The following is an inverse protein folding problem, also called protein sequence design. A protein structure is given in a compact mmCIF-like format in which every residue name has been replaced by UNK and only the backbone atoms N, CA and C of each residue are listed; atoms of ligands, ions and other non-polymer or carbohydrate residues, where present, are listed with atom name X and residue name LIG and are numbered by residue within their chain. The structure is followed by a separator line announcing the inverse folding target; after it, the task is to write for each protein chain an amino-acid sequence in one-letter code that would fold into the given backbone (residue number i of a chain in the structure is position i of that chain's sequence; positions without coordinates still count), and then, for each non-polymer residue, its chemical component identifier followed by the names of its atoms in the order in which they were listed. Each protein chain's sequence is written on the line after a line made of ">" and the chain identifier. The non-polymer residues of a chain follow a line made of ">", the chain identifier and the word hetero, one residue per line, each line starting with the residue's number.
data_IF_375754208717
#
_entry.id   IF_375754208717
#
_cell.length_a   1.000
_cell.length_b   1.000
_cell.length_c   1.000
_cell.angle_alpha   90.00
_cell.angle_beta   90.00
_cell.angle_gamma   90.00
#
_symmetry.space_group_name_H-M   'P 1'
#
loop_
_entity.id
_entity.type
_entity.pdbx_description
1 polymer ?
#
# COMPACT_ATOMS: atom_id res chain seq x y z
N UNK A 1 14.49 15.14 -32.07
CA UNK A 1 13.51 15.44 -31.25
C UNK A 1 13.65 14.76 -30.08
N UNK A 2 14.28 14.39 -28.96
CA UNK A 2 13.42 13.53 -27.64
C UNK A 2 12.08 13.11 -27.74
N UNK A 3 11.28 11.86 -27.32
CA UNK A 3 10.22 11.96 -27.06
C UNK A 3 10.14 12.53 -25.90
N UNK A 4 8.78 13.26 -25.95
CA UNK A 4 7.91 13.74 -25.10
C UNK A 4 7.84 13.15 -23.60
N UNK A 5 7.72 11.78 -23.62
CA UNK A 5 8.07 10.84 -22.54
C UNK A 5 9.68 10.61 -22.09
N UNK A 6 10.34 11.43 -22.42
CA UNK A 6 12.13 11.87 -21.84
C UNK A 6 11.99 12.77 -21.32
N UNK A 7 11.12 13.45 -21.06
CA UNK A 7 11.12 14.85 -20.75
C UNK A 7 10.48 14.36 -18.91
N UNK A 8 10.26 13.60 -19.06
CA UNK A 8 8.51 13.57 -18.02
C UNK A 8 8.86 12.39 -17.12
N UNK A 9 9.66 11.57 -17.62
CA UNK A 9 9.85 10.12 -17.26
C UNK A 9 11.43 9.63 -17.64
N UNK A 10 12.56 10.65 -16.85
CA UNK A 10 14.01 10.81 -17.61
C UNK A 10 14.98 9.31 -17.17
N UNK A 11 14.10 8.26 -16.22
CA UNK A 11 14.48 6.91 -15.93
C UNK A 11 14.03 5.96 -17.05
N UNK A 12 13.46 6.57 -17.98
CA UNK A 12 12.55 5.12 -18.74
C UNK A 12 11.47 4.49 -18.58
N UNK A 13 10.85 4.50 -17.50
CA UNK A 13 9.61 4.32 -16.74
C UNK A 13 8.11 5.22 -17.26
N UNK A 14 7.30 4.43 -17.90
CA UNK A 14 6.12 5.00 -17.93
C UNK A 14 5.08 5.14 -16.87
N UNK A 15 5.95 5.22 -15.43
CA UNK A 15 5.04 5.80 -14.52
C UNK A 15 6.10 6.33 -13.26
N UNK A 16 5.71 6.97 -12.54
CA UNK A 16 6.87 7.08 -11.54
C UNK A 16 7.00 6.22 -10.38
N UNK A 17 7.52 4.90 -10.30
CA UNK A 17 7.31 3.76 -9.62
C UNK A 17 7.89 3.96 -8.03
N UNK A 18 7.26 3.34 -7.05
CA UNK A 18 7.85 3.66 -5.75
C UNK A 18 9.08 2.77 -5.19
N UNK A 19 9.29 1.85 -6.33
CA UNK A 19 10.49 1.47 -6.20
C UNK A 19 12.03 1.84 -6.57
N UNK A 20 11.76 2.72 -7.71
CA UNK A 20 12.64 3.64 -8.53
C UNK A 20 12.67 5.53 -7.59
N UNK A 21 11.74 5.37 -7.13
CA UNK A 21 11.69 6.61 -6.14
C UNK A 21 12.35 6.20 -4.97
N UNK A 22 12.66 5.07 -4.34
CA UNK A 22 13.13 4.92 -3.21
C UNK A 22 14.56 4.67 -3.46
N UNK A 23 15.00 4.00 -4.55
CA UNK A 23 16.39 4.08 -4.69
C UNK A 23 16.88 5.14 -4.74
N UNK A 24 16.27 5.99 -5.40
CA UNK A 24 16.70 7.40 -5.74
C UNK A 24 17.33 8.12 -4.34
N UNK A 25 15.80 8.10 -3.19
CA UNK A 25 15.96 8.54 -2.05
C UNK A 25 16.61 7.73 -0.90
N UNK A 26 17.25 6.55 -1.12
CA UNK A 26 18.21 5.80 0.09
C UNK A 26 19.48 5.10 -0.82
N UNK A 27 19.51 5.66 -2.26
CA UNK A 27 20.41 4.95 -3.00
C UNK A 27 20.73 3.26 -2.69
N UNK A 28 19.81 2.41 -2.59
CA UNK A 28 19.12 1.13 -2.77
C UNK A 28 18.23 0.87 -2.81
N UNK A 29 17.75 -0.62 -2.86
CA UNK A 29 16.71 -1.18 -2.90
C UNK A 29 16.23 -1.34 -1.32
N UNK A 30 14.78 -0.93 -1.24
CA UNK A 30 14.38 -0.73 -0.24
C UNK A 30 13.17 -1.88 0.28
N UNK A 31 12.96 -2.76 0.70
CA UNK A 31 12.16 -3.21 1.24
C UNK A 31 11.07 -3.32 2.43
N UNK A 32 9.70 -3.38 2.30
CA UNK A 32 8.97 -3.43 3.25
C UNK A 32 8.80 -4.65 4.49
N UNK A 33 9.05 -4.22 5.85
CA UNK A 33 8.87 -5.44 6.65
C UNK A 33 7.26 -5.14 7.28
N UNK A 34 6.45 -5.88 6.94
CA UNK A 34 4.89 -5.44 7.38
C UNK A 34 4.75 -5.95 8.98
N UNK A 35 4.09 -5.35 9.76
CA UNK A 35 4.48 -5.51 11.31
C UNK A 35 2.60 -5.69 11.17
N UNK A 36 2.25 -5.48 12.45
CA UNK A 36 1.24 -5.63 13.22
C UNK A 36 1.25 -5.06 14.95
N UNK A 37 1.10 -3.73 14.77
CA UNK A 37 1.12 -3.23 16.28
C UNK A 37 -0.12 -3.66 17.07
N UNK A 38 -0.78 -4.63 17.06
CA UNK A 38 -2.36 -4.45 17.56
C UNK A 38 -3.30 -3.92 17.60
N UNK A 39 -3.54 -3.08 16.74
CA UNK A 39 -4.86 -2.25 16.61
C UNK A 39 -5.73 -2.81 15.97
N UNK A 40 -7.66 -2.48 16.14
CA UNK A 40 -8.25 -2.87 15.76
C UNK A 40 -8.73 -1.98 14.84
N UNK A 41 -10.07 -1.95 14.24
CA UNK A 41 -10.91 -1.15 13.46
C UNK A 41 -11.97 -0.44 13.64
N UNK A 42 -12.20 0.43 13.47
CA UNK A 42 -13.68 1.40 14.03
C UNK A 42 -14.88 0.57 13.29
N UNK A 43 -14.49 -0.44 12.24
CA UNK A 43 -15.31 -0.78 11.53
C UNK A 43 -15.78 -2.08 11.92
N UNK A 44 -14.81 -3.34 13.57
CA UNK A 44 -15.31 -3.93 13.47
C UNK A 44 -15.38 -4.29 15.26
N UNK A 45 -15.25 -2.78 15.41
CA UNK A 45 -15.15 -3.04 17.43
C UNK A 45 -16.48 -2.43 17.84
N UNK A 46 -17.21 -2.06 17.24
CA UNK A 46 -18.57 -1.96 16.96
C UNK A 46 -19.38 -0.23 17.12
N UNK A 47 -17.29 0.38 17.17
CA UNK A 47 -17.81 2.09 16.96
C UNK A 47 -18.34 2.42 15.54
N UNK A 48 -18.35 2.01 14.49
CA UNK A 48 -19.07 2.46 13.77
C UNK A 48 -19.56 0.92 12.67
N UNK A 49 -18.93 -0.15 13.18
CA UNK A 49 -20.02 -1.42 12.67
C UNK A 49 -18.80 -2.83 13.30
N UNK A 50 -19.24 -3.85 13.14
CA UNK A 50 -18.68 -4.98 13.53
C UNK A 50 -18.66 -6.48 12.47
N UNK A 51 -18.75 -5.65 11.04
CA UNK A 51 -18.34 -7.15 10.21
C UNK A 51 -16.95 -6.81 9.35
N UNK A 52 -16.75 -5.04 9.69
CA UNK A 52 -15.64 -5.07 8.68
C UNK A 52 -16.37 -4.53 7.32
N UNK A 53 -14.91 -4.34 6.70
CA UNK A 53 -15.26 -3.83 5.15
C UNK A 53 -15.26 -5.45 4.26
N UNK A 54 -16.34 -5.41 3.41
CA UNK A 54 -16.28 -6.79 2.38
C UNK A 54 -14.76 -7.19 1.87
N UNK A 55 -14.33 -6.38 1.55
CA UNK A 55 -12.74 -6.94 0.69
C UNK A 55 -11.40 -6.80 2.02
N UNK A 56 -11.87 -6.86 3.18
CA UNK A 56 -10.88 -7.26 4.68
C UNK A 56 -11.05 -8.55 5.03
N UNK A 57 -9.53 -9.06 4.97
CA UNK A 57 -9.82 -10.51 5.40
C UNK A 57 -9.87 -10.39 6.91
N UNK A 58 -9.82 -11.98 7.42
CA UNK A 58 -10.32 -11.89 9.37
C UNK A 58 -9.01 -10.72 9.83
N UNK A 59 -7.74 -11.09 9.26
CA UNK A 59 -6.95 -10.34 9.44
C UNK A 59 -6.47 -8.48 9.17
N UNK A 60 -7.77 -8.03 8.76
CA UNK A 60 -7.85 -6.66 8.59
C UNK A 60 -6.64 -6.12 7.55
N UNK A 61 -6.62 -6.64 6.65
CA UNK A 61 -5.62 -6.77 5.30
C UNK A 61 -4.26 -7.36 6.26
N UNK A 62 -3.77 -7.34 7.26
CA UNK A 62 -2.88 -7.99 7.90
C UNK A 62 -2.01 -9.16 7.46
N UNK A 63 -2.81 -9.69 6.39
CA UNK A 63 -2.15 -11.42 6.28
C UNK A 63 -1.25 -11.92 6.16
N UNK A 64 -0.14 -10.94 6.37
CA UNK A 64 1.31 -10.77 5.67
C UNK A 64 2.31 -10.15 7.45
N UNK A 65 1.26 -9.68 8.34
CA UNK A 65 1.85 -8.96 8.67
C UNK A 65 2.37 -9.91 10.25
N UNK A 66 3.55 -9.29 10.28
CA UNK A 66 4.28 -9.87 11.87
C UNK A 66 3.19 -10.72 12.72
N UNK A 67 3.44 -11.84 13.87
CA UNK A 67 2.57 -11.76 14.89
C UNK A 67 2.27 -10.58 16.23
N UNK A 68 1.02 -10.19 16.22
CA UNK A 68 0.78 -9.15 17.06
C UNK A 68 1.42 -9.59 18.45
N UNK A 69 1.66 -10.92 19.03
CA UNK A 69 1.97 -11.23 20.63
C UNK A 69 3.54 -10.99 20.86
N UNK A 70 4.33 -10.76 19.70
CA UNK A 70 5.48 -10.22 19.57
C UNK A 70 5.51 -8.94 19.43
N UNK A 71 6.76 -8.12 20.41
CA UNK A 71 7.23 -6.91 19.90
C UNK A 71 7.75 -6.26 18.67
N UNK A 72 7.63 -5.47 18.47
CA UNK A 72 8.05 -4.61 16.91
C UNK A 72 9.19 -4.88 16.81
N UNK A 73 10.43 -4.76 17.68
CA UNK A 73 11.73 -5.59 17.55
C UNK A 73 11.96 -7.02 17.02
N UNK A 74 11.10 -7.68 17.82
CA UNK A 74 10.79 -9.48 17.29
C UNK A 74 10.20 -8.99 16.14
N UNK A 75 9.45 -8.84 15.72
CA UNK A 75 8.34 -8.59 14.43
C UNK A 75 9.60 -8.13 13.41
N UNK A 76 10.46 -7.29 13.65
CA UNK A 76 11.29 -6.50 12.59
C UNK A 76 12.27 -7.65 12.44
N UNK A 77 13.07 -8.42 13.20
CA UNK A 77 14.08 -9.06 13.02
C UNK A 77 13.93 -10.15 12.21
N UNK A 78 12.74 -10.94 12.75
CA UNK A 78 11.83 -12.18 11.88
C UNK A 78 11.61 -11.65 10.49
N UNK A 79 10.82 -10.49 10.29
CA UNK A 79 10.74 -9.99 8.75
C UNK A 79 11.98 -9.94 8.24
N UNK A 80 13.12 -9.28 8.83
CA UNK A 80 13.96 -8.37 7.99
C UNK A 80 14.71 -10.22 7.65
N UNK A 81 14.90 -10.75 8.62
CA UNK A 81 15.68 -11.86 8.13
C UNK A 81 15.06 -13.09 7.06
N UNK A 82 13.72 -13.10 7.34
CA UNK A 82 13.09 -13.83 6.27
C UNK A 82 13.45 -12.87 4.69
N UNK A 83 13.67 -11.81 4.64
CA UNK A 83 13.65 -10.73 3.43
C UNK A 83 15.31 -11.53 3.34
N UNK A 84 16.47 -11.02 3.78
CA UNK A 84 17.64 -11.70 3.96
C UNK A 84 17.81 -12.76 3.44
N UNK A 85 17.29 -13.84 3.91
CA UNK A 85 17.52 -14.93 3.13
C UNK A 85 17.01 -15.42 1.35
N UNK A 86 16.76 -14.29 1.18
CA UNK A 86 16.04 -14.16 -0.20
C UNK A 86 16.92 -13.53 -1.09
N UNK A 87 17.77 -12.46 -0.41
CA UNK A 87 17.88 -10.81 -1.39
C UNK A 87 18.87 -10.64 -0.38
N UNK A 88 20.02 -9.90 -0.71
CA UNK A 88 21.04 -9.08 -0.12
C UNK A 88 20.10 -7.65 -0.17
N UNK A 89 20.02 -7.19 1.27
CA UNK A 89 19.47 -6.47 1.49
C UNK A 89 19.59 -5.08 3.02
N UNK A 90 19.89 -4.20 3.28
CA UNK A 90 20.36 -3.78 4.34
C UNK A 90 19.44 -2.91 4.89
N UNK A 91 18.34 -1.75 3.80
CA UNK A 91 17.64 -1.31 4.43
C UNK A 91 16.25 -1.49 4.17
N UNK A 92 15.15 -0.80 5.33
CA UNK A 92 14.01 -1.94 5.22
C UNK A 92 12.92 -0.74 6.02
N UNK A 93 11.70 -0.52 5.28
CA UNK A 93 10.45 0.43 5.26
C UNK A 93 9.39 -0.58 6.87
N UNK A 94 9.68 0.26 7.92
CA UNK A 94 8.71 -0.49 9.13
C UNK A 94 6.78 -0.36 8.20
N UNK A 95 6.45 -1.05 8.08
CA UNK A 95 4.84 -1.15 7.36
C UNK A 95 4.02 -1.69 8.45
N UNK A 96 3.50 -0.67 8.83
CA UNK A 96 2.39 -1.11 9.75
C UNK A 96 0.78 -1.10 8.69
N UNK A 97 0.28 -2.48 8.38
CA UNK A 97 -0.68 -2.53 7.61
C UNK A 97 -1.40 -3.51 8.34
N UNK A 98 -1.31 -3.95 9.47
CA UNK A 98 -3.07 -4.50 9.97
C UNK A 98 -4.11 -3.99 10.83
N UNK A 99 -4.98 -3.89 10.12
CA UNK A 99 -6.50 -3.12 10.46
C UNK A 99 -5.99 -1.07 10.38
N UNK A 100 -6.05 -0.96 11.32
CA UNK A 100 -6.17 0.56 11.23
C UNK A 100 -5.01 1.32 12.12
N UNK A 101 -3.95 1.40 11.68
CA UNK A 101 -3.14 1.89 12.46
C UNK A 101 -2.52 2.94 13.28
N UNK A 102 -3.78 3.78 13.09
CA UNK A 102 -3.85 5.13 14.05
C UNK A 102 -4.71 5.04 15.30
N UNK A 103 -5.57 4.03 15.34
CA UNK A 103 -6.85 3.35 15.84
C UNK A 103 -6.62 2.99 17.09
N UNK A 104 -5.59 3.58 18.20
CA UNK A 104 -4.83 3.27 19.17
C UNK A 104 -4.74 4.78 20.06
N UNK A 105 -4.87 4.58 21.89
CA UNK A 105 -4.34 5.50 22.42
C UNK A 105 -2.97 6.29 22.08
N UNK A 106 -2.26 7.66 22.06
CA UNK A 106 -1.15 8.11 21.13
C UNK A 106 -0.14 7.32 22.25
N UNK A 107 -0.08 7.32 23.40
CA UNK A 107 1.22 6.59 24.12
C UNK A 107 1.27 5.09 23.88
N UNK A 108 0.31 4.52 23.18
CA UNK A 108 0.78 3.38 22.52
C UNK A 108 1.45 3.47 21.10
N UNK A 109 0.68 4.29 20.56
CA UNK A 109 1.35 4.54 19.18
C UNK A 109 2.67 4.99 19.33
N UNK A 110 2.94 5.91 20.02
CA UNK A 110 4.44 6.36 20.37
C UNK A 110 5.26 5.86 20.15
N UNK A 111 5.01 4.76 21.73
CA UNK A 111 5.71 3.00 21.58
C UNK A 111 6.19 2.77 20.91
N UNK A 112 5.17 2.00 20.23
CA UNK A 112 5.68 1.11 18.76
C UNK A 112 6.25 1.56 17.59
N UNK A 113 5.95 3.12 16.96
CA UNK A 113 6.39 4.12 16.21
C UNK A 113 7.69 4.23 16.44
N UNK A 114 7.84 4.38 17.76
CA UNK A 114 9.34 4.73 17.93
C UNK A 114 10.21 3.55 17.78
N UNK A 115 9.23 2.18 18.50
CA UNK A 115 10.38 0.94 18.54
C UNK A 115 10.99 1.00 17.03
N UNK A 116 9.79 0.56 16.11
CA UNK A 116 10.38 0.67 14.55
C UNK A 116 11.30 1.71 13.95
N UNK A 117 11.28 3.24 14.42
CA UNK A 117 11.87 4.46 13.60
C UNK A 117 13.59 3.79 14.07
N UNK A 118 13.72 3.69 15.40
CA UNK A 118 14.93 3.36 16.42
C UNK A 118 15.91 1.78 15.68
N UNK A 119 15.22 1.29 15.08
CA UNK A 119 16.17 0.21 14.65
C UNK A 119 16.38 0.97 13.63
N UNK A 120 18.06 0.41 13.40
CA UNK A 120 19.31 1.07 12.85
C UNK A 120 19.17 0.31 10.96
N UNK A 121 18.50 -0.36 10.92
CA UNK A 121 18.17 -0.46 9.47
C UNK A 121 17.09 -0.02 9.05
N UNK A 122 15.80 0.45 9.77
CA UNK A 122 14.84 0.89 9.66
C UNK A 122 15.03 2.63 8.56
N UNK A 123 14.47 2.57 7.23
CA UNK A 123 15.02 4.06 6.81
C UNK A 123 13.97 4.89 6.64
N UNK A 124 12.67 4.43 6.93
CA UNK A 124 11.34 4.84 6.72
C UNK A 124 10.08 4.32 7.10
N UNK A 125 9.20 5.02 8.20
CA UNK A 125 7.86 4.23 8.54
C UNK A 125 6.61 4.24 7.48
N UNK A 126 5.95 3.19 7.36
CA UNK A 126 4.73 3.60 6.47
C UNK A 126 3.80 3.14 7.21
N UNK A 127 2.38 3.95 7.32
CA UNK A 127 1.33 3.66 7.96
C UNK A 127 0.09 3.41 7.94
N UNK A 128 -0.40 2.86 7.58
CA UNK A 128 -1.79 2.08 7.16
C UNK A 128 -2.64 2.56 7.50
N UNK A 129 -4.16 3.78 6.90
CA UNK A 129 -5.04 3.88 8.19
C UNK A 129 -6.12 4.18 7.30
N UNK A 130 -6.79 4.78 7.91
CA UNK A 130 -8.19 5.16 8.02
C UNK A 130 -8.12 6.88 7.65
N UNK A 131 -8.61 7.98 6.88
CA UNK A 131 -8.42 9.20 6.83
C UNK A 131 -9.01 9.98 8.39
N UNK A 132 -10.19 8.93 8.80
CA UNK A 132 -11.20 9.71 9.78
C UNK A 132 -10.48 9.11 11.48
N UNK A 133 -9.13 8.47 11.13
CA UNK A 133 -8.84 7.89 12.37
C UNK A 133 -7.40 8.83 12.38
N UNK A 134 -7.38 9.74 12.33
CA UNK A 134 -5.86 10.93 12.20
C UNK A 134 -6.54 12.23 13.37
N UNK A 135 -6.15 12.19 14.15
CA UNK A 135 -6.68 13.06 15.51
C UNK A 135 -5.41 14.24 15.63
N UNK A 136 -5.80 15.20 16.30
CA UNK A 136 -4.45 16.07 16.05
C UNK A 136 -3.41 15.39 16.96
N UNK A 137 -3.66 15.01 17.92
CA UNK A 137 -2.29 14.28 18.75
C UNK A 137 -1.49 13.50 18.19
N UNK A 138 -2.49 12.86 17.12
CA UNK A 138 -1.65 11.78 16.62
C UNK A 138 -1.21 12.41 15.22
N UNK A 139 -0.97 13.07 14.52
CA UNK A 139 -0.77 14.28 13.82
C UNK A 139 0.28 14.84 14.03
N UNK A 140 0.53 15.34 15.13
CA UNK A 140 1.90 16.08 16.25
C UNK A 140 2.71 14.72 16.02
N UNK A 141 1.82 13.64 16.77
CA UNK A 141 3.36 12.01 16.99
C UNK A 141 3.92 11.94 15.51
N UNK A 142 2.91 11.81 14.59
CA UNK A 142 3.97 11.78 13.27
C UNK A 142 4.65 12.59 12.84
N UNK A 143 4.09 14.18 13.11
CA UNK A 143 5.45 14.76 13.05
C UNK A 143 6.45 15.10 13.93
N UNK A 144 6.85 14.62 14.68
CA UNK A 144 7.88 14.22 15.90
C UNK A 144 8.60 13.46 15.21
N UNK A 145 7.82 11.98 14.98
CA UNK A 145 8.54 11.15 14.18
C UNK A 145 9.10 11.44 13.00
N UNK A 146 8.78 11.93 11.92
CA UNK A 146 9.01 12.44 10.95
C UNK A 146 9.77 13.12 10.51
N UNK A 147 10.25 14.05 11.52
CA UNK A 147 12.02 14.80 12.50
C UNK A 147 13.39 13.54 12.71
N UNK A 148 12.85 12.34 12.62
CA UNK A 148 14.08 11.55 13.16
C UNK A 148 14.02 10.12 11.54
N UNK A 149 12.74 10.40 11.32
CA UNK A 149 13.44 9.04 9.63
C UNK A 149 11.46 9.54 8.95
N UNK A 150 11.75 9.51 7.53
CA UNK A 150 10.79 9.78 6.92
C UNK A 150 9.65 9.06 6.56
N UNK A 151 8.27 9.64 7.57
CA UNK A 151 7.09 9.30 8.05
C UNK A 151 5.98 9.26 6.72
N UNK A 152 5.09 8.05 6.42
CA UNK A 152 4.37 7.98 5.57
C UNK A 152 3.18 7.26 5.75
N UNK A 153 1.93 8.00 5.74
CA UNK A 153 0.77 8.03 5.70
C UNK A 153 -0.25 7.31 5.03
N UNK A 154 -0.29 6.08 4.20
CA UNK A 154 -1.18 5.46 3.36
C UNK A 154 -2.70 5.61 3.81
N UNK A 155 -3.40 6.17 3.11
CA UNK A 155 -4.81 6.49 3.39
C UNK A 155 -5.47 5.71 2.62
N UNK A 156 -6.46 4.77 2.64
CA UNK A 156 -7.64 3.83 2.25
C UNK A 156 -8.82 4.82 1.92
N UNK A 157 -8.69 5.18 0.44
CA UNK A 157 -9.78 6.45 0.39
C UNK A 157 -10.75 5.31 -0.16
N UNK A 158 -10.59 4.12 -1.18
CA UNK A 158 -11.44 2.95 -1.60
C UNK A 158 -12.45 3.35 -2.95
N UNK A 159 -13.43 3.83 -2.63
CA UNK A 159 -14.08 5.17 -3.90
C UNK A 159 -14.22 6.52 -3.54
N UNK A 160 -14.43 7.24 -4.44
CA UNK A 160 -15.23 8.63 -4.33
C UNK A 160 -17.23 8.32 -4.40
N UNK A 161 -17.25 7.51 -4.72
CA UNK A 161 -18.89 7.14 -5.04
C UNK A 161 -19.55 6.86 -3.81
N UNK A 162 -20.26 7.90 -3.14
CA UNK A 162 -21.36 7.13 -2.25
C UNK A 162 -22.01 5.65 -2.00
N UNK A 163 -22.17 5.54 -2.99
CA UNK A 163 -23.11 4.54 -3.19
C UNK A 163 -22.56 2.44 -3.09
N UNK A 164 -21.04 3.12 -4.53
CA UNK A 164 -20.37 2.04 -3.44
C UNK A 164 -19.45 1.83 -2.33
N UNK A 165 -19.28 3.55 -1.80
CA UNK A 165 -18.31 2.78 -0.29
C UNK A 165 -19.91 2.88 0.16
N UNK A 166 -20.93 2.85 0.62
CA UNK A 166 -22.11 2.11 1.17
C UNK A 166 -21.74 0.68 0.80
N UNK A 167 -22.32 0.23 -0.17
CA UNK A 167 -22.10 -1.06 -0.35
C UNK A 167 -20.98 -2.13 -0.11
N UNK A 168 -19.53 -1.44 -0.28
CA UNK A 168 -18.27 -2.14 0.08
C UNK A 168 -18.05 -2.70 1.66
N UNK A 169 -19.40 -1.91 2.59
CA UNK A 169 -19.48 -2.33 4.04
C UNK A 169 -20.70 -3.30 4.11
N UNK A 170 -21.32 -4.10 3.33
CA UNK A 170 -22.18 -4.53 2.99
C UNK A 170 -22.06 -5.83 2.34
N UNK A 171 -21.02 -6.31 1.76
CA UNK A 171 -20.75 -7.28 0.97
C UNK A 171 -20.80 -7.18 -0.46
N UNK A 172 -20.81 -7.81 -1.26
CA UNK A 172 -21.00 -7.58 -2.39
C UNK A 172 -21.09 -8.84 -2.92
N UNK A 173 -22.59 -8.31 -4.04
CA UNK A 173 -22.80 -10.30 -4.60
C UNK A 173 -21.68 -10.13 -5.52
N UNK A 174 -21.08 -12.10 -4.93
CA UNK A 174 -19.86 -12.77 -5.81
C UNK A 174 -19.79 -12.67 -7.46
N UNK A 175 -21.09 -12.31 -7.93
CA UNK A 175 -20.92 -12.48 -9.42
C UNK A 175 -20.64 -11.11 -10.04
N UNK A 176 -20.84 -9.96 -8.94
CA UNK A 176 -19.77 -8.94 -10.04
C UNK A 176 -18.51 -8.63 -10.08
N UNK A 177 -17.35 -9.75 -9.09
CA UNK A 177 -16.42 -9.95 -9.66
C UNK A 177 -16.21 -11.23 -10.68
N UNK A 178 -17.01 -12.03 -10.79
CA UNK A 178 -16.51 -13.39 -11.72
C UNK A 178 -16.77 -12.37 -12.80
N UNK A 179 -16.97 -11.32 -13.31
CA UNK A 179 -17.15 -11.18 -14.89
C UNK A 179 -15.96 -9.91 -15.05
N UNK A 180 -14.93 -9.62 -14.05
CA UNK A 180 -14.05 -8.79 -14.24
C UNK A 180 -12.78 -9.22 -15.02
N UNK A 181 -13.13 -8.83 -16.12
CA UNK A 181 -12.00 -9.33 -17.18
C UNK A 181 -10.32 -8.77 -17.24
N UNK A 182 -9.27 -9.29 -17.44
CA UNK A 182 -8.03 -8.90 -16.69
C UNK A 182 -7.51 -7.88 -17.69
N UNK A 183 -8.19 -8.27 -18.99
CA UNK A 183 -8.01 -6.92 -20.19
C UNK A 183 -8.38 -5.35 -19.90
N UNK A 184 -10.12 -6.05 -19.62
CA UNK A 184 -10.91 -4.52 -19.39
C UNK A 184 -9.86 -3.75 -17.89
N UNK A 185 -9.41 -4.40 -16.50
CA UNK A 185 -9.01 -3.81 -15.59
C UNK A 185 -7.32 -3.36 -16.51
N UNK A 186 -6.59 -3.74 -17.10
CA UNK A 186 -5.46 -3.39 -17.81
C UNK A 186 -5.50 -1.99 -18.44
N UNK A 187 -7.24 -2.22 -19.22
CA UNK A 187 -7.64 -0.59 -20.16
C UNK A 187 -7.58 0.30 -18.96
N UNK A 188 -8.65 -0.05 -18.52
CA UNK A 188 -8.77 0.98 -17.07
C UNK A 188 -7.86 1.55 -15.90
N UNK A 189 -6.70 0.55 -15.67
CA UNK A 189 -5.53 1.02 -15.07
C UNK A 189 -4.49 1.67 -16.14
N UNK A 190 -4.57 1.48 -17.50
CA UNK A 190 -3.81 2.41 -17.66
C UNK A 190 -4.42 3.94 -18.58
N UNK A 191 -5.81 3.71 -18.52
CA UNK A 191 -6.26 5.04 -18.39
C UNK A 191 -6.24 5.75 -17.04
N UNK A 192 -6.26 5.09 -15.92
CA UNK A 192 -5.84 5.84 -15.06
C UNK A 192 -4.47 6.52 -15.03
N UNK A 193 -3.38 5.68 -15.59
CA UNK A 193 -2.39 6.23 -15.48
C UNK A 193 -1.53 7.64 -15.94
N UNK A 194 -2.61 7.39 -17.47
CA UNK A 194 -2.38 8.57 -18.20
C UNK A 194 -3.13 9.80 -17.62
N UNK A 195 -3.97 9.98 -16.91
CA UNK A 195 -4.33 10.88 -16.48
C UNK A 195 -3.72 11.16 -14.80
N UNK A 196 -2.94 9.92 -14.63
CA UNK A 196 -2.22 10.88 -13.19
C UNK A 196 -1.47 11.60 -13.02
N UNK A 197 -1.40 12.96 -12.03
CA UNK A 197 -0.74 14.00 -12.60
C UNK A 197 1.03 13.28 -12.33
N UNK A 198 1.88 13.82 -13.16
CA UNK A 198 3.21 13.54 -13.23
C UNK A 198 3.70 13.05 -12.04
N UNK A 199 3.91 14.03 -10.57
CA UNK A 199 4.65 13.88 -9.78
C UNK A 199 3.90 13.49 -8.52
N UNK A 200 2.85 12.57 -8.95
CA UNK A 200 2.07 11.32 -7.99
C UNK A 200 3.27 10.09 -8.32
N UNK A 201 3.75 9.62 -7.09
CA UNK A 201 4.28 8.10 -7.05
C UNK A 201 3.40 6.41 -6.79
N UNK A 202 3.25 6.24 -7.65
CA UNK A 202 2.25 4.78 -8.26
C UNK A 202 3.27 3.67 -7.38
N UNK A 203 2.46 3.72 -5.62
CA UNK A 203 3.27 2.08 -5.04
C UNK A 203 2.79 1.11 -5.11
N UNK A 204 1.50 1.04 -6.31
CA UNK A 204 0.96 -0.82 -5.98
C UNK A 204 -0.21 -0.52 -7.27
N UNK A 205 -0.15 -1.57 -8.38
CA UNK A 205 -0.60 -1.14 -9.43
C UNK A 205 -1.62 -2.76 -9.25
N UNK A 206 -1.20 -3.59 -8.23
CA UNK A 206 -2.39 -5.19 -8.26
C UNK A 206 -2.52 -5.24 -6.76
N UNK A 207 -3.31 -5.85 -6.46
CA UNK A 207 -3.53 -6.21 -5.19
C UNK A 207 -2.82 -7.21 -4.84
N UNK A 208 -2.36 -8.15 -3.26
CA UNK A 208 -1.44 -8.65 -2.57
C UNK A 208 -3.03 -9.49 -1.89
N UNK A 209 -3.74 -10.27 -2.29
CA UNK A 209 -4.23 -11.20 -0.78
C UNK A 209 -3.50 -12.77 -0.65
N UNK A 210 -4.23 -13.34 0.39
CA UNK A 210 -4.03 -14.71 0.27
C UNK A 210 -4.66 -15.42 -0.87
N UNK A 211 -3.67 -16.01 -1.33
CA UNK A 211 -4.50 -17.11 -2.70
C UNK A 211 -5.46 -17.86 -2.36
N UNK A 212 -5.24 -18.76 -1.12
CA UNK A 212 -6.35 -19.61 -0.35
C UNK A 212 -7.50 -19.13 0.12
N UNK A 213 -7.87 -17.23 0.11
CA UNK A 213 -9.05 -16.51 0.10
C UNK A 213 -9.66 -15.78 -0.91
N UNK A 214 -8.72 -16.32 -2.01
CA UNK A 214 -9.25 -15.51 -3.12
C UNK A 214 -10.45 -16.51 -3.97
N UNK A 215 -11.96 -15.29 -3.73
CA UNK A 215 -12.80 -16.01 -4.33
C UNK A 215 -12.81 -15.77 -5.90
N UNK A 216 -12.90 -14.39 -6.15
CA UNK A 216 -12.92 -13.89 -7.70
C UNK A 216 -11.79 -12.23 -7.51
N UNK A 217 -11.36 -11.76 -9.05
CA UNK A 217 -11.25 -12.54 -9.99
C UNK A 217 -9.83 -13.59 -9.61
N UNK A 218 -9.82 -14.46 -10.26
CA UNK A 218 -8.87 -15.85 -9.68
C UNK A 218 -7.16 -15.22 -10.76
N UNK A 219 -7.61 -14.46 -11.83
CA UNK A 219 -6.36 -13.67 -12.83
C UNK A 219 -5.81 -13.07 -11.88
N UNK A 220 -5.79 -12.34 -10.79
CA UNK A 220 -5.30 -11.67 -9.65
C UNK A 220 -3.82 -12.03 -8.92
N UNK A 221 -4.53 -13.53 -8.99
CA UNK A 221 -3.09 -14.57 -8.22
C UNK A 221 -1.99 -14.58 -8.90
N UNK A 222 -1.90 -14.17 -10.11
CA UNK A 222 -1.02 -14.34 -11.32
C UNK A 222 -0.21 -13.00 -11.69
N UNK A 223 -0.31 -12.43 -10.53
CA UNK A 223 0.24 -10.79 -10.36
C UNK A 223 1.73 -10.45 -11.79
N UNK A 224 2.33 -11.31 -11.47
CA UNK A 224 3.33 -11.58 -12.79
C UNK A 224 3.13 -11.35 -14.33
N UNK A 225 2.29 -12.05 -14.09
CA UNK A 225 1.09 -11.65 -15.27
C UNK A 225 0.43 -10.67 -15.86
N UNK A 226 -0.51 -10.45 -15.21
CA UNK A 226 -0.68 -9.21 -14.59
C UNK A 226 0.15 -7.79 -14.92
N UNK A 227 0.95 -7.88 -14.33
CA UNK A 227 1.93 -6.73 -14.84
C UNK A 227 3.02 -6.20 -15.87
N UNK A 228 3.34 -7.41 -16.28
CA UNK A 228 3.80 -7.46 -17.93
C UNK A 228 2.87 -7.33 -18.77
N UNK A 229 1.53 -7.79 -18.62
CA UNK A 229 0.49 -7.41 -19.72
C UNK A 229 0.51 -6.04 -19.51
N UNK A 230 0.07 -5.52 -18.58
CA UNK A 230 0.25 -3.94 -18.16
C UNK A 230 1.56 -3.32 -19.19
N UNK A 231 2.38 -3.11 -18.23
CA UNK A 231 3.46 -3.05 -19.41
C UNK A 231 3.45 -3.08 -20.31
N UNK A 232 2.91 -4.23 -21.01
CA UNK A 232 3.31 -4.10 -22.87
C UNK A 232 2.20 -3.34 -23.15
N UNK A 233 0.42 -3.45 -22.80
CA UNK A 233 -0.21 -2.38 -23.18
C UNK A 233 0.06 -1.34 -23.07
N UNK A 234 0.80 -0.55 -22.09
CA UNK A 234 1.75 0.62 -22.04
C UNK A 234 2.25 0.96 -22.66
N UNK A 235 3.20 0.27 -23.34
CA UNK A 235 3.93 0.13 -24.63
C UNK A 235 3.13 0.00 -26.18
N UNK A 236 2.44 -0.71 -26.07
CA UNK A 236 1.59 -0.83 -27.27
C UNK A 236 0.31 0.21 -27.72
N UNK A 237 -0.27 1.14 -26.66
CA UNK A 237 -0.85 2.03 -26.34
C UNK A 237 -0.25 3.53 -26.75
N UNK A 238 1.63 3.41 -26.34
CA UNK A 238 1.57 4.50 -26.01
C UNK A 238 1.22 5.59 -25.11
N UNK A 239 1.22 4.76 -23.78
CA UNK A 239 0.79 5.40 -22.89
C UNK A 239 1.49 5.66 -21.43
N UNK A 240 1.63 6.92 -20.40
CA UNK A 240 2.80 7.06 -20.17
C UNK A 240 1.90 8.09 -19.17
N UNK A 241 2.30 8.40 -18.06
CA UNK A 241 2.03 8.76 -16.30
C UNK A 241 1.64 10.65 -17.12
N UNK A 242 0.61 11.00 -16.68
CA UNK A 242 0.38 12.56 -17.15
C UNK A 242 0.43 12.77 -18.79
N UNK A 243 0.20 12.12 -19.39
CA UNK A 243 -0.21 12.09 -20.75
C UNK A 243 -1.82 12.50 -21.20
N UNK A 244 -2.42 12.47 -20.65
CA UNK A 244 -3.58 13.04 -20.40
C UNK A 244 -4.26 13.94 -19.46
N UNK A 245 -3.31 14.26 -18.73
CA UNK A 245 -3.57 15.24 -17.59
C UNK A 245 -3.09 16.68 -18.19
N UNK A 246 -4.92 16.97 -17.56
CA UNK A 246 -5.15 18.46 -17.86
C UNK A 246 -5.10 19.21 -16.90
N UNK A 247 -4.84 20.12 -16.32
CA UNK A 247 -5.11 21.60 -15.71
C UNK A 247 -5.85 22.19 -15.29
#
# INVERSE_FOLDING_TARGET
>A
MAPVFSQFQPDGERYRSLNLYLKKLFGEKVYKVTLNGGMTCPNRDGHIGTGGCIFCSAMGSGDFAGNASLSITEQLREGKDAIRKKRPVRKFIAYFQAFTNTYAPVDHLEKIFTEAINDPDVCALSIATRPDCLPPAVLELLGRLNRIKPVWVELGLQTVNSETARFIRRGYPTDVFDHADMEEYIELLGSCIAKLRPDIIVHRLTGDGPKELLIAPLWTSAKRTVLNRFHQYLKQQDIWQGKDYHV
#
